data_IF_695360168352
#
_entry.id   IF_695360168352
#
_cell.length_a   1.000
_cell.length_b   1.000
_cell.length_c   1.000
_cell.angle_alpha   90.00
_cell.angle_beta   90.00
_cell.angle_gamma   90.00
#
_symmetry.space_group_name_H-M   'P 1'
#
loop_
_entity.id
_entity.type
_entity.pdbx_description
1 polymer ?
#
# COMPACT_ATOMS: atom_id res chain seq x y z
N UNK A 1 -7.45 10.44 18.19
CA UNK A 1 -7.75 11.53 17.56
C UNK A 1 -7.28 11.03 16.21
N UNK A 2 -7.75 11.11 15.29
CA UNK A 2 -7.47 10.69 13.94
C UNK A 2 -6.82 11.44 13.49
N UNK A 3 -5.56 10.72 13.20
CA UNK A 3 -5.00 11.90 11.95
C UNK A 3 -5.12 11.68 10.66
N UNK A 4 -5.64 12.60 10.20
CA UNK A 4 -6.25 12.43 8.66
C UNK A 4 -5.51 13.76 8.20
N UNK A 5 -5.42 13.38 6.35
CA UNK A 5 -4.34 14.47 5.96
C UNK A 5 -5.56 14.36 4.51
N UNK A 6 -4.69 15.90 4.15
CA UNK A 6 -5.12 16.16 2.74
C UNK A 6 -3.81 16.21 1.87
N UNK A 7 -3.58 15.39 0.95
CA UNK A 7 -2.27 15.79 0.23
C UNK A 7 -3.19 15.93 -1.10
N UNK A 8 -2.37 16.59 -2.08
CA UNK A 8 -2.31 16.83 -3.60
C UNK A 8 -1.82 15.89 -3.87
N UNK A 9 -2.45 14.93 -5.01
CA UNK A 9 -1.89 14.52 -6.18
C UNK A 9 -0.69 14.93 -7.00
N UNK A 10 -0.24 13.72 -7.22
CA UNK A 10 1.43 14.10 -8.09
C UNK A 10 0.74 15.23 -9.67
N UNK A 11 -0.38 15.09 -9.83
CA UNK A 11 -0.72 15.98 -11.11
C UNK A 11 -1.34 17.01 -10.26
N UNK A 12 -1.11 17.34 -9.46
CA UNK A 12 -1.29 18.63 -8.34
C UNK A 12 -3.38 19.36 -8.81
N UNK A 13 -3.40 18.43 -10.06
CA UNK A 13 -5.56 18.66 -9.71
C UNK A 13 -6.55 18.73 -8.97
N UNK A 14 -5.73 17.43 -7.81
CA UNK A 14 -7.16 17.05 -6.92
C UNK A 14 -5.99 16.59 -5.71
N UNK A 15 -7.09 17.08 -4.63
CA UNK A 15 -6.90 16.95 -3.70
C UNK A 15 -6.76 15.27 -3.04
N UNK A 16 -6.13 14.14 -2.38
CA UNK A 16 -6.63 13.03 -1.57
C UNK A 16 -6.64 13.05 -0.05
N UNK A 17 -7.88 12.81 0.27
CA UNK A 17 -7.94 12.69 1.77
C UNK A 17 -7.54 11.23 2.33
N UNK A 18 -5.95 11.25 3.45
CA UNK A 18 -5.21 10.17 3.52
C UNK A 18 -5.79 9.81 4.75
N UNK A 19 -5.91 8.39 5.71
CA UNK A 19 -5.96 8.67 7.03
C UNK A 19 -4.94 7.67 7.46
N UNK A 20 -4.46 8.42 8.51
CA UNK A 20 -3.20 7.67 8.84
C UNK A 20 -3.72 6.22 9.93
N UNK A 21 -3.54 5.16 9.23
CA UNK A 21 -3.45 3.53 9.93
C UNK A 21 -2.30 3.33 10.82
N UNK A 22 -1.29 4.27 11.14
CA UNK A 22 -0.11 3.31 12.00
C UNK A 22 -0.48 2.91 12.94
N UNK A 23 -1.04 3.29 13.65
CA UNK A 23 -1.25 2.83 15.37
C UNK A 23 -2.71 1.68 14.62
N UNK A 24 -3.34 1.50 13.76
CA UNK A 24 -4.44 0.59 13.49
C UNK A 24 -3.82 -0.43 12.76
N UNK A 25 -2.81 0.00 12.18
CA UNK A 25 -2.09 -1.94 11.22
C UNK A 25 -0.94 -2.29 12.24
N UNK A 26 -0.60 -1.42 13.62
CA UNK A 26 0.08 -1.98 14.60
C UNK A 26 -1.06 -3.44 15.42
N UNK A 27 -2.37 -2.65 15.81
CA UNK A 27 -3.34 -3.31 16.71
C UNK A 27 -3.82 -4.85 15.66
N UNK A 28 -3.39 -4.35 14.17
CA UNK A 28 -4.72 -5.72 13.49
C UNK A 28 -3.07 -6.50 13.32
N UNK A 29 -4.16 -7.73 13.35
CA UNK A 29 -3.71 -9.18 13.29
C UNK A 29 -3.21 -9.23 11.87
N UNK A 30 -1.88 -9.69 10.99
CA UNK A 30 -1.18 -9.80 9.99
C UNK A 30 -1.35 -10.85 9.35
N UNK A 31 -2.18 -11.09 8.54
CA UNK A 31 -1.96 -12.18 7.61
C UNK A 31 -1.25 -11.99 6.10
N UNK A 32 0.15 -12.54 6.79
CA UNK A 32 1.23 -12.76 5.74
C UNK A 32 0.41 -13.47 4.88
N UNK A 33 0.36 -13.20 3.06
CA UNK A 33 -0.17 -13.82 2.13
C UNK A 33 1.72 -13.61 0.64
N UNK A 34 1.90 -14.40 1.09
CA UNK A 34 3.23 -14.57 0.01
C UNK A 34 3.22 -13.85 -1.55
N UNK A 35 2.75 -12.69 -1.67
CA UNK A 35 3.37 -12.67 -2.61
C UNK A 35 4.70 -12.36 -3.31
N UNK A 36 4.74 -12.74 -4.19
CA UNK A 36 6.43 -13.28 -5.06
C UNK A 36 6.88 -11.72 -5.21
N UNK A 37 7.90 -11.29 -5.64
CA UNK A 37 8.75 -10.45 -5.92
C UNK A 37 8.81 -10.33 -7.66
N UNK A 38 8.71 -9.03 -8.30
CA UNK A 38 8.27 -8.55 -9.82
C UNK A 38 9.11 -9.81 -10.09
N UNK A 39 10.81 -9.46 -9.47
CA UNK A 39 11.28 -10.74 -10.69
C UNK A 39 11.21 -12.01 -10.49
N UNK A 40 10.50 -12.16 -8.96
CA UNK A 40 10.24 -13.87 -9.24
C UNK A 40 9.40 -14.08 -10.16
N UNK A 41 8.49 -13.33 -10.21
CA UNK A 41 7.01 -13.53 -10.73
C UNK A 41 7.32 -13.84 -12.30
N UNK A 42 8.41 -12.55 -12.79
CA UNK A 42 8.65 -12.60 -14.07
C UNK A 42 9.07 -14.02 -14.71
N UNK A 43 9.95 -14.54 -13.57
CA UNK A 43 10.56 -15.78 -13.92
C UNK A 43 9.82 -16.86 -14.07
N UNK A 44 8.58 -16.95 -12.87
CA UNK A 44 7.47 -17.70 -13.42
C UNK A 44 6.71 -17.87 -14.74
N UNK A 45 6.45 -16.87 -15.01
CA UNK A 45 5.42 -16.75 -16.90
C UNK A 45 6.39 -16.68 -17.39
N UNK A 46 7.29 -15.69 -17.28
CA UNK A 46 8.68 -16.29 -18.73
C UNK A 46 9.08 -17.92 -18.76
N UNK A 47 9.61 -18.53 -18.18
CA UNK A 47 9.74 -19.87 -17.97
C UNK A 47 8.53 -21.10 -18.80
N UNK A 48 7.58 -20.81 -18.57
CA UNK A 48 6.81 -21.73 -19.54
C UNK A 48 7.17 -21.29 -21.22
#
# INVERSE_FOLDING_TARGET
RALIFFIFKKSKEKLRFIINYKKLNEITKKNYYLLPFIIKLKKILYRA
#
